data_IF_855403635751
#
_entry.id   IF_855403635751
#
_cell.length_a   1.000
_cell.length_b   1.000
_cell.length_c   1.000
_cell.angle_alpha   90.00
_cell.angle_beta   90.00
_cell.angle_gamma   90.00
#
_symmetry.space_group_name_H-M   'P 1'
#
loop_
_entity.id
_entity.type
_entity.pdbx_description
1 polymer ?
#
# COMPACT_ATOMS: atom_id res chain seq x y z
N UNK A 1 -30.47 -11.01 19.70
CA UNK A 1 -29.35 -10.38 20.08
C UNK A 1 -29.00 -10.78 18.60
N UNK A 2 -28.31 -9.76 17.70
CA UNK A 2 -27.60 -11.03 16.89
C UNK A 2 -26.16 -11.14 16.95
N UNK A 3 -25.43 -12.09 17.38
CA UNK A 3 -23.79 -11.76 17.51
C UNK A 3 -22.89 -11.22 16.42
N UNK A 4 -22.70 -10.23 16.62
CA UNK A 4 -21.66 -9.54 15.27
C UNK A 4 -20.65 -10.59 15.35
N UNK A 5 -20.19 -10.78 14.24
CA UNK A 5 -18.79 -12.08 14.70
C UNK A 5 -17.69 -10.96 14.14
N UNK A 6 -16.45 -11.27 15.32
CA UNK A 6 -15.64 -9.91 14.90
C UNK A 6 -15.39 -9.72 13.39
N UNK A 7 -14.80 -8.66 13.18
CA UNK A 7 -14.11 -8.67 11.45
C UNK A 7 -12.72 -8.84 12.22
N UNK A 8 -12.05 -9.81 11.06
CA UNK A 8 -10.62 -10.22 10.88
C UNK A 8 -10.04 -9.10 10.57
N UNK A 9 -8.92 -8.30 11.98
CA UNK A 9 -8.03 -7.66 11.57
C UNK A 9 -6.98 -7.47 11.12
N UNK A 10 -6.63 -6.68 9.98
CA UNK A 10 -5.70 -6.68 9.34
C UNK A 10 -4.40 -5.33 9.80
N UNK A 11 -3.31 -6.02 10.24
CA UNK A 11 -2.14 -4.90 10.70
C UNK A 11 -2.04 -3.74 9.39
N UNK A 12 -1.41 -2.78 9.72
CA UNK A 12 -0.73 -2.44 8.45
C UNK A 12 0.30 -1.22 8.67
N UNK A 13 1.80 -1.13 7.82
CA UNK A 13 3.06 -0.66 8.29
C UNK A 13 3.32 0.00 6.81
N UNK A 14 3.07 1.57 6.67
CA UNK A 14 3.63 2.01 5.51
C UNK A 14 5.18 2.59 5.54
N UNK A 15 5.90 2.27 4.79
CA UNK A 15 7.46 2.67 4.81
C UNK A 15 7.57 3.70 3.60
N UNK A 16 8.57 4.16 3.52
CA UNK A 16 9.24 4.73 2.19
C UNK A 16 8.74 6.45 2.07
N UNK A 17 8.23 6.07 0.84
CA UNK A 17 7.85 7.50 0.16
C UNK A 17 6.37 7.73 -0.38
N UNK A 18 5.88 8.92 -0.74
CA UNK A 18 4.84 9.76 -1.07
C UNK A 18 3.84 8.69 -1.93
N UNK A 19 4.29 8.07 -2.48
CA UNK A 19 4.03 6.75 -3.71
C UNK A 19 3.81 5.60 -3.27
N UNK A 20 4.72 4.70 -2.20
CA UNK A 20 4.26 4.01 -1.80
C UNK A 20 3.23 4.38 -0.46
N UNK A 21 3.29 5.47 -0.04
CA UNK A 21 1.75 5.96 0.91
C UNK A 21 0.57 5.74 -0.26
N UNK A 22 0.46 6.36 -1.00
CA UNK A 22 -0.80 5.82 -2.11
C UNK A 22 -0.90 4.87 -2.45
N UNK A 23 -0.43 3.94 -2.75
CA UNK A 23 -0.07 2.35 -2.39
C UNK A 23 -0.89 1.59 -1.64
N UNK A 24 -0.20 1.99 -0.10
CA UNK A 24 -0.85 1.64 0.80
C UNK A 24 -2.42 1.97 0.84
N UNK A 25 -2.15 3.47 0.68
CA UNK A 25 -3.98 3.93 1.37
C UNK A 25 -4.63 3.38 -0.07
N UNK A 26 -4.90 2.47 -1.19
CA UNK A 26 -5.85 1.90 -2.23
C UNK A 26 -5.37 0.96 -1.61
N UNK A 27 -4.78 -0.28 -0.84
CA UNK A 27 -5.11 -1.57 -0.13
C UNK A 27 -5.68 -1.02 0.81
N UNK A 28 -5.14 -0.47 1.62
CA UNK A 28 -6.42 0.05 2.98
C UNK A 28 -7.66 -0.07 2.53
N UNK A 29 -8.11 0.94 1.39
CA UNK A 29 -9.28 1.14 0.76
C UNK A 29 -10.27 -0.13 0.39
N UNK A 30 -9.27 -0.69 -0.18
CA UNK A 30 -9.53 -2.01 -0.43
C UNK A 30 -10.31 -2.82 0.63
N UNK A 31 -9.46 -3.14 1.59
CA UNK A 31 -9.76 -4.04 3.02
C UNK A 31 -10.40 -3.44 3.44
N UNK A 32 -10.92 -2.45 3.86
CA UNK A 32 -12.13 -1.62 4.56
C UNK A 32 -13.34 -2.09 3.46
N UNK A 33 -13.34 -1.96 2.56
CA UNK A 33 -14.61 -1.78 1.36
C UNK A 33 -14.74 -3.57 1.54
N UNK A 34 -14.14 -4.20 1.72
CA UNK A 34 -14.65 -6.25 1.85
C UNK A 34 -14.79 -5.90 3.18
N UNK A 35 -14.72 -5.16 4.24
CA UNK A 35 -15.24 -5.33 5.94
C UNK A 35 -13.95 -6.03 6.36
N UNK A 36 -12.55 -5.56 6.14
CA UNK A 36 -11.63 -6.05 7.07
C UNK A 36 -11.66 -4.68 8.06
N UNK A 37 -11.22 -5.37 9.41
CA UNK A 37 -11.42 -4.15 10.28
C UNK A 37 -9.75 -3.93 10.37
N UNK A 38 -9.09 -2.27 9.83
CA UNK A 38 -7.58 -2.21 9.48
C UNK A 38 -7.28 -1.43 10.87
N UNK A 39 -5.94 -1.98 11.68
CA UNK A 39 -5.39 -1.28 12.81
C UNK A 39 -4.32 -1.35 12.58
N UNK A 40 -3.49 -0.09 13.25
CA UNK A 40 -2.03 0.53 13.32
C UNK A 40 -1.35 0.10 13.93
N UNK A 41 -2.09 -1.64 14.10
CA UNK A 41 -0.87 -2.34 15.52
C UNK A 41 -0.38 -3.62 15.31
N UNK A 42 0.52 -4.14 15.58
CA UNK A 42 0.80 -5.46 15.05
C UNK A 42 0.01 -6.17 15.92
N UNK A 43 -0.72 -5.60 17.31
CA UNK A 43 -1.34 -6.60 18.23
C UNK A 43 -2.25 -6.94 18.10
N UNK A 44 -2.95 -8.19 18.04
CA UNK A 44 -4.49 -8.78 17.82
C UNK A 44 -4.83 -8.55 16.37
N UNK A 45 -3.55 -8.16 15.40
CA UNK A 45 -4.30 -8.42 14.01
C UNK A 45 -4.17 -9.98 13.86
N UNK A 46 -5.24 -10.40 12.72
CA UNK A 46 -4.77 -11.84 12.46
C UNK A 46 -3.52 -12.01 11.21
N UNK A 47 -3.23 -10.24 10.47
CA UNK A 47 -1.98 -10.87 9.61
C UNK A 47 -1.69 -9.30 9.53
N UNK A 48 -0.77 -9.28 9.54
CA UNK A 48 0.25 -7.70 9.21
C UNK A 48 0.77 -7.53 7.64
N UNK A 49 0.40 -6.62 7.00
CA UNK A 49 1.02 -6.01 5.64
C UNK A 49 2.02 -5.22 5.74
N UNK A 50 2.84 -5.47 5.47
CA UNK A 50 4.48 -4.54 5.69
C UNK A 50 5.34 -3.80 4.52
N UNK A 51 4.37 -2.91 3.92
CA UNK A 51 4.90 -2.07 2.42
C UNK A 51 6.30 -1.08 2.67
N UNK A 52 6.99 -1.87 1.89
CA UNK A 52 8.60 -1.70 2.15
C UNK A 52 8.98 -0.82 1.04
N UNK A 53 10.31 0.19 1.40
CA UNK A 53 11.02 1.01 0.61
C UNK A 53 12.28 0.23 0.03
N UNK A 54 12.90 0.28 -0.70
CA UNK A 54 13.51 -0.32 -1.51
C UNK A 54 14.87 0.50 -2.32
N UNK A 55 14.59 2.03 -2.02
CA UNK A 55 15.51 2.75 -2.82
C UNK A 55 16.89 3.16 -2.37
N UNK A 56 16.83 3.32 -0.85
CA UNK A 56 17.70 3.56 -0.54
C UNK A 56 18.64 2.95 0.47
N UNK A 57 19.48 2.50 0.93
CA UNK A 57 20.08 1.34 1.98
C UNK A 57 19.47 1.79 3.47
N UNK A 58 19.67 3.21 3.91
CA UNK A 58 19.02 3.22 5.14
C UNK A 58 17.40 2.63 5.22
N UNK A 59 16.98 3.14 4.16
CA UNK A 59 15.25 2.43 4.25
C UNK A 59 15.34 1.28 3.77
N UNK A 60 15.94 0.37 2.91
CA UNK A 60 16.25 -0.64 3.54
C UNK A 60 16.00 -1.41 4.31
N UNK A 61 17.43 -1.11 5.08
CA UNK A 61 17.65 -1.76 6.25
C UNK A 61 16.29 -1.42 7.16
N UNK A 62 15.25 -0.29 7.59
CA UNK A 62 14.60 0.35 8.37
C UNK A 62 13.19 -0.81 7.93
N UNK A 63 13.39 -0.89 6.31
CA UNK A 63 12.07 -2.23 6.32
C UNK A 63 12.38 -3.39 6.74
N UNK A 64 13.40 -4.14 6.68
CA UNK A 64 13.75 -5.34 6.91
C UNK A 64 13.79 -5.30 8.63
N UNK A 65 14.13 -4.43 9.20
CA UNK A 65 13.89 -4.27 10.65
C UNK A 65 12.58 -4.36 11.20
N UNK A 66 11.43 -3.60 10.20
CA UNK A 66 10.03 -3.44 10.67
C UNK A 66 9.10 -4.94 9.58
N UNK A 67 9.90 -5.51 8.89
CA UNK A 67 9.54 -6.78 8.87
C UNK A 67 9.99 -8.02 9.84
N UNK A 68 10.66 -8.15 10.57
CA UNK A 68 11.49 -8.47 11.77
C UNK A 68 10.54 -8.48 13.26
N UNK A 69 10.38 -6.75 13.30
CA UNK A 69 9.32 -6.70 14.48
C UNK A 69 7.98 -7.19 13.91
N UNK A 70 7.53 -7.10 12.38
CA UNK A 70 6.33 -7.65 12.52
C UNK A 70 5.72 -9.01 12.91
N UNK A 71 7.24 -9.99 12.61
CA UNK A 71 7.27 -11.41 12.50
C UNK A 71 7.04 -11.43 13.93
N UNK A 72 8.00 -10.59 14.84
CA UNK A 72 8.02 -11.29 16.16
C UNK A 72 6.92 -11.08 16.66
N UNK A 73 5.92 -10.04 16.80
CA UNK A 73 4.61 -9.95 17.39
C UNK A 73 3.45 -10.75 16.86
N UNK A 74 3.65 -10.87 15.55
CA UNK A 74 2.63 -11.27 14.88
C UNK A 74 2.39 -12.88 14.19
N UNK A 75 3.92 -13.13 13.39
CA UNK A 75 4.02 -14.54 12.75
C UNK A 75 3.14 -14.60 11.62
N UNK A 76 2.17 -14.03 11.24
CA UNK A 76 1.84 -13.74 9.88
C UNK A 76 2.34 -12.42 8.93
N UNK A 77 2.85 -12.42 8.42
CA UNK A 77 3.58 -11.27 7.78
C UNK A 77 3.20 -11.36 6.12
N UNK A 78 2.79 -10.33 5.28
CA UNK A 78 3.00 -10.52 3.81
C UNK A 78 3.76 -9.10 3.55
N UNK A 79 4.97 -8.88 2.84
CA UNK A 79 5.40 -8.09 2.24
C UNK A 79 5.15 -7.62 0.78
N UNK A 80 5.25 -6.29 0.65
CA UNK A 80 5.08 -5.40 -0.37
C UNK A 80 5.74 -4.25 -0.86
N UNK A 81 5.41 -3.48 -1.66
CA UNK A 81 6.47 -2.48 -1.77
C UNK A 81 7.54 -2.68 -2.63
N UNK A 82 8.60 -1.19 -2.81
CA UNK A 82 9.38 -1.44 -3.72
C UNK A 82 10.67 -2.81 -3.29
N UNK A 83 10.96 -2.95 -1.86
CA UNK A 83 11.81 -3.99 -1.83
C UNK A 83 11.09 -5.34 -1.86
N UNK A 84 9.88 -5.28 -2.26
CA UNK A 84 9.37 -6.98 -2.52
C UNK A 84 9.87 -7.06 -4.31
N UNK A 85 10.52 -5.84 -4.76
CA UNK A 85 11.24 -6.18 -6.35
C UNK A 85 12.53 -6.78 -6.09
N UNK A 86 13.04 -7.10 -4.71
CA UNK A 86 14.09 -8.17 -4.57
C UNK A 86 13.96 -9.21 -3.35
N UNK A 87 12.94 -10.25 -4.00
CA UNK A 87 12.34 -11.29 -3.12
C UNK A 87 13.65 -11.96 -2.76
N UNK A 88 14.40 -11.93 -3.01
CA UNK A 88 15.29 -12.82 -2.41
C UNK A 88 16.18 -12.25 -1.39
N UNK A 89 16.17 -10.90 -1.22
CA UNK A 89 17.31 -10.20 -0.39
C UNK A 89 16.06 -10.32 1.15
N UNK A 90 15.08 -10.34 0.76
CA UNK A 90 13.93 -10.47 1.75
C UNK A 90 13.98 -11.97 2.41
N UNK A 91 13.94 -12.69 1.81
CA UNK A 91 13.94 -14.23 2.29
C UNK A 91 15.55 -14.92 2.79
N UNK A 92 16.18 -14.08 2.78
CA UNK A 92 17.55 -14.60 2.84
C UNK A 92 17.84 -13.92 4.49
N UNK A 93 16.74 -13.05 4.97
CA UNK A 93 17.09 -11.96 6.04
C UNK A 93 15.97 -12.77 6.67
N UNK A 94 14.43 -12.61 6.50
CA UNK A 94 12.95 -13.15 6.87
C UNK A 94 12.65 -14.70 6.18
N UNK A 95 12.90 -15.60 6.07
CA UNK A 95 12.33 -16.27 5.42
C UNK A 95 10.66 -17.20 6.09
N UNK A 96 10.20 -16.76 6.92
CA UNK A 96 8.82 -16.89 7.36
C UNK A 96 7.91 -16.17 7.11
N UNK A 97 8.47 -14.98 6.25
CA UNK A 97 7.28 -14.45 5.40
C UNK A 97 6.51 -14.88 4.30
N UNK A 98 5.53 -15.23 4.53
CA UNK A 98 4.22 -15.51 4.01
C UNK A 98 4.31 -15.28 2.38
N UNK A 99 4.12 -14.27 2.04
CA UNK A 99 4.31 -13.51 0.57
C UNK A 99 4.47 -12.42 0.41
N UNK A 100 5.69 -12.26 -0.88
CA UNK A 100 6.03 -11.33 -1.05
C UNK A 100 5.72 -10.60 -2.35
N UNK A 101 5.26 -9.13 -2.05
CA UNK A 101 4.79 -8.81 -3.88
C UNK A 101 5.57 -7.45 -4.34
N UNK A 102 5.40 -7.17 -5.26
CA UNK A 102 6.37 -6.20 -5.78
C UNK A 102 5.64 -5.18 -5.25
N UNK A 103 6.13 -3.54 -5.68
CA UNK A 103 5.47 -2.07 -5.72
C UNK A 103 3.95 -2.43 -6.84
N UNK A 104 3.15 -1.68 -6.40
CA UNK A 104 1.58 -1.62 -7.12
C UNK A 104 0.86 -2.37 -7.29
N UNK A 105 1.62 -3.94 -6.60
CA UNK A 105 1.02 -5.15 -6.95
C UNK A 105 -0.06 -5.15 -5.82
N UNK A 106 -1.34 -4.32 -5.78
CA UNK A 106 -2.01 -3.98 -4.47
C UNK A 106 -3.11 -5.47 -5.11
N UNK A 107 -3.67 -5.68 -6.20
CA UNK A 107 -4.46 -6.85 -6.43
C UNK A 107 -3.62 -8.07 -6.06
N UNK A 108 -2.70 -8.35 -6.14
CA UNK A 108 -1.81 -9.48 -4.97
C UNK A 108 -2.01 -9.91 -3.62
N UNK A 109 -1.68 -8.61 -3.42
CA UNK A 109 -1.88 -8.55 -2.13
C UNK A 109 -3.24 -8.46 -1.26
N UNK A 110 -4.26 -8.08 -1.97
CA UNK A 110 -5.34 -8.57 -1.82
C UNK A 110 -5.79 -10.24 -1.70
N UNK A 111 -5.49 -10.53 -2.98
CA UNK A 111 -5.33 -12.27 -3.23
C UNK A 111 -4.82 -12.66 -1.75
N UNK A 112 -3.34 -12.51 -1.57
CA UNK A 112 -2.63 -12.92 -0.59
C UNK A 112 -3.64 -13.02 0.72
N UNK A 113 -3.88 -11.79 0.92
CA UNK A 113 -4.72 -11.75 2.06
C UNK A 113 -5.87 -13.22 2.76
N UNK A 114 -6.92 -12.97 0.93
CA UNK A 114 -7.98 -13.80 0.96
C UNK A 114 -7.59 -15.73 1.18
N UNK A 115 -5.92 -15.61 1.33
CA UNK A 115 -5.72 -16.91 1.16
C UNK A 115 -5.97 -17.28 2.50
N UNK A 116 -5.02 -15.71 3.36
CA UNK A 116 -5.03 -16.76 4.78
C UNK A 116 -5.46 -16.16 5.73
N UNK A 117 -6.21 -15.27 5.47
CA UNK A 117 -7.46 -14.33 6.47
C UNK A 117 -8.51 -14.24 5.18
N UNK A 118 -9.73 -15.61 6.13
CA UNK A 118 -10.95 -15.24 5.62
C UNK A 118 -11.69 -14.03 5.11
N UNK A 119 -12.04 -13.83 3.77
CA UNK A 119 -12.95 -12.23 3.70
C UNK A 119 -14.26 -12.20 4.51
N UNK A 120 -14.11 -11.32 4.95
CA UNK A 120 -15.15 -11.18 5.61
C UNK A 120 -17.05 -11.21 5.04
N UNK A 121 -18.04 -11.31 5.53
CA UNK A 121 -19.10 -10.99 4.66
C UNK A 121 -19.11 -9.35 4.86
N UNK A 122 -19.52 -9.05 3.98
CA UNK A 122 -19.74 -7.62 3.47
C UNK A 122 -21.08 -7.28 3.75
N UNK A 123 -20.94 -6.42 4.58
CA UNK A 123 -22.22 -5.76 5.40
C UNK A 123 -22.14 -4.34 5.45
N UNK A 124 -23.41 -3.74 4.29
CA UNK A 124 -23.16 -2.29 3.74
C UNK A 124 -23.34 -1.36 4.70
N UNK A 125 -24.00 -1.66 5.82
CA UNK A 125 -24.14 -1.24 6.74
C UNK A 125 -22.83 -0.62 7.59
N UNK A 126 -21.85 -1.78 7.74
CA UNK A 126 -21.07 -1.72 8.50
C UNK A 126 -19.35 -1.75 7.76
N UNK A 127 -19.43 -1.92 6.30
CA UNK A 127 -18.09 -1.38 5.73
C UNK A 127 -18.26 -0.01 5.10
N UNK A 128 -18.00 0.64 5.59
CA UNK A 128 -18.22 2.39 5.43
C UNK A 128 -17.29 2.60 5.08
N UNK A 129 -17.05 3.35 3.46
CA UNK A 129 -15.62 3.65 3.28
C UNK A 129 -16.03 4.93 2.80
N UNK A 130 -15.29 5.91 3.38
CA UNK A 130 -15.35 7.24 2.59
C UNK A 130 -15.12 7.49 1.00
N UNK A 131 -16.09 8.38 0.39
CA UNK A 131 -15.49 7.81 -1.17
C UNK A 131 -14.22 8.01 -1.67
N UNK A 132 -13.50 9.31 -0.91
CA UNK A 132 -11.97 9.29 -1.54
C UNK A 132 -11.13 8.33 -1.09
N UNK A 133 -11.82 7.24 -0.51
CA UNK A 133 -10.57 6.38 0.27
C UNK A 133 -10.27 6.78 1.79
N UNK A 134 -9.66 5.44 1.73
CA UNK A 134 -8.54 5.93 3.21
C UNK A 134 -8.03 6.74 2.96
N UNK A 135 -7.24 7.81 3.72
CA UNK A 135 -6.33 8.76 3.66
C UNK A 135 -5.30 8.84 4.97
N UNK A 136 -3.97 8.32 4.74
CA UNK A 136 -3.08 8.39 6.09
C UNK A 136 -2.31 9.91 6.15
N UNK A 137 -2.22 10.64 5.51
CA UNK A 137 -2.42 12.41 5.39
C UNK A 137 -3.33 12.73 6.04
N UNK A 138 -2.84 13.85 6.72
CA UNK A 138 -3.21 15.06 7.58
C UNK A 138 -4.80 15.56 6.44
N UNK A 139 -5.65 16.05 7.19
CA UNK A 139 -7.45 16.23 6.43
C UNK A 139 -6.98 17.79 5.21
N UNK A 140 -5.96 18.22 5.43
CA UNK A 140 -5.72 19.65 4.89
C UNK A 140 -4.47 19.30 3.38
N UNK A 141 -3.99 18.09 3.38
CA UNK A 141 -3.61 17.98 2.08
C UNK A 141 -3.90 16.31 2.05
N UNK A 142 -3.34 15.61 0.54
CA UNK A 142 -3.32 14.91 -0.09
C UNK A 142 -2.32 14.48 -1.42
N UNK A 143 -2.18 13.52 -1.29
CA UNK A 143 -1.18 12.87 -3.10
C UNK A 143 -1.81 12.42 -3.53
N UNK A 144 -1.51 13.06 -5.28
CA UNK A 144 -2.05 12.45 -6.14
C UNK A 144 -1.26 11.87 -6.91
N UNK A 145 -1.46 10.31 -6.82
CA UNK A 145 -0.32 9.69 -8.19
C UNK A 145 -0.67 9.76 -9.28
N UNK A 146 0.03 10.45 -10.24
CA UNK A 146 -0.79 10.41 -11.73
C UNK A 146 -0.24 9.54 -12.49
N UNK A 147 1.19 8.62 -12.51
CA UNK A 147 1.80 8.02 -13.22
C UNK A 147 2.42 6.94 -12.32
N UNK A 148 3.13 5.74 -12.67
CA UNK A 148 3.84 5.04 -12.30
C UNK A 148 5.12 4.16 -12.92
N UNK A 149 6.37 4.14 -12.58
CA UNK A 149 7.39 4.09 -13.38
C UNK A 149 8.04 4.91 -14.28
N UNK A 150 9.26 4.47 -14.57
CA UNK A 150 10.37 5.74 -15.29
C UNK A 150 10.95 5.24 -16.17
N UNK A 151 10.68 5.86 -17.58
CA UNK A 151 11.10 5.63 -19.15
C UNK A 151 12.61 5.72 -18.81
N UNK A 152 13.15 6.72 -18.07
CA UNK A 152 14.96 6.97 -17.88
C UNK A 152 15.51 6.23 -17.55
N UNK A 153 16.76 5.65 -18.56
CA UNK A 153 18.02 4.98 -17.74
C UNK A 153 18.79 5.50 -17.19
N UNK A 154 19.14 6.15 -16.36
CA UNK A 154 20.16 7.08 -15.59
C UNK A 154 20.89 6.05 -14.73
N UNK A 155 22.15 6.05 -14.60
CA UNK A 155 22.84 5.65 -14.48
C UNK A 155 23.38 4.98 -12.75
N UNK A 156 22.17 6.17 -12.70
CA UNK A 156 22.67 5.47 -10.56
C UNK A 156 20.90 5.36 -10.33
N UNK A 157 20.12 5.32 -11.13
CA UNK A 157 18.50 4.85 -10.46
C UNK A 157 18.34 3.42 -10.63
N UNK A 158 17.74 3.40 -9.85
CA UNK A 158 16.93 1.16 -10.29
C UNK A 158 15.39 1.43 -10.21
N UNK A 159 14.75 2.53 -10.75
CA UNK A 159 13.34 2.61 -10.63
C UNK A 159 12.79 1.90 -11.79
N UNK A 160 13.44 1.76 -13.09
CA UNK A 160 13.03 0.89 -14.49
C UNK A 160 12.66 -0.40 -14.13
N UNK A 161 13.60 -1.41 -13.09
CA UNK A 161 13.99 -3.16 -12.78
C UNK A 161 13.04 -2.79 -11.62
N UNK A 162 12.71 -1.82 -10.60
CA UNK A 162 11.78 -1.76 -9.34
C UNK A 162 10.42 -1.56 -9.58
N UNK A 163 9.91 -0.52 -10.28
CA UNK A 163 9.13 -0.30 -10.78
C UNK A 163 8.52 -0.24 -11.87
N UNK A 164 9.27 -0.62 -12.78
CA UNK A 164 8.96 -0.24 -14.15
C UNK A 164 8.78 0.37 -15.13
N UNK A 165 8.52 0.73 -16.53
CA UNK A 165 8.43 1.32 -17.36
C UNK A 165 7.11 2.31 -17.35
N UNK A 166 7.20 3.62 -17.71
CA UNK A 166 6.24 4.80 -17.41
C UNK A 166 4.72 4.23 -18.07
N UNK A 167 4.19 4.52 -16.45
CA UNK A 167 2.52 4.09 -16.96
C UNK A 167 1.44 5.48 -16.74
N UNK A 168 1.51 6.20 -17.53
CA UNK A 168 0.48 7.13 -17.36
C UNK A 168 -0.97 6.54 -17.21
N UNK A 169 -1.56 7.39 -15.64
CA UNK A 169 -3.08 7.17 -15.19
C UNK A 169 -3.88 7.98 -16.29
N UNK A 170 -4.80 7.21 -16.74
CA UNK A 170 -6.39 8.02 -17.74
C UNK A 170 -6.35 9.28 -16.96
N UNK A 171 -6.31 10.37 -17.57
CA UNK A 171 -6.85 11.71 -16.86
C UNK A 171 -7.79 11.79 -16.56
N UNK A 172 -8.97 10.88 -17.02
CA UNK A 172 -10.61 11.18 -16.32
C UNK A 172 -10.20 10.38 -14.89
N UNK A 173 -9.67 9.69 -14.65
CA UNK A 173 -9.47 9.12 -12.97
C UNK A 173 -8.78 10.32 -12.51
N UNK A 174 -7.91 10.61 -13.00
CA UNK A 174 -6.76 11.63 -12.38
C UNK A 174 -7.54 12.48 -11.65
N UNK A 175 -8.62 13.21 -12.78
CA UNK A 175 -9.44 14.66 -12.45
C UNK A 175 -11.06 13.86 -11.53
N UNK A 176 -10.91 13.08 -11.75
CA UNK A 176 -12.49 12.39 -10.14
C UNK A 176 -11.61 11.95 -8.95
N UNK A 177 -10.27 11.70 -9.06
CA UNK A 177 -9.77 11.58 -7.58
C UNK A 177 -9.68 13.02 -7.16
N UNK A 178 -9.14 13.82 -8.11
CA UNK A 178 -8.88 15.18 -7.51
C UNK A 178 -10.17 15.79 -6.90
N UNK A 179 -11.30 15.40 -7.94
CA UNK A 179 -12.61 15.71 -7.66
C UNK A 179 -13.60 15.59 -5.90
N UNK A 180 -13.01 13.97 -6.17
CA UNK A 180 -13.41 13.48 -4.60
C UNK A 180 -12.27 14.05 -3.67
N UNK A 181 -10.95 14.19 -3.64
CA UNK A 181 -10.20 14.81 -2.30
C UNK A 181 -11.10 16.05 -2.28
N UNK A 182 -11.30 17.22 -3.12
CA UNK A 182 -11.82 18.76 -2.97
C UNK A 182 -12.94 18.34 -1.82
N UNK A 183 -13.74 17.39 -2.46
CA UNK A 183 -15.18 17.16 -2.08
C UNK A 183 -14.63 16.89 -0.16
N UNK A 184 -14.15 15.87 -0.17
CA UNK A 184 -13.74 15.54 1.07
C UNK A 184 -13.09 16.51 1.76
N UNK A 185 -12.60 17.63 1.48
CA UNK A 185 -12.10 19.37 2.17
C UNK A 185 -10.79 19.20 1.77
N UNK A 186 -10.28 18.59 1.33
CA UNK A 186 -8.65 18.63 1.38
C UNK A 186 -8.56 20.14 0.28
N UNK A 187 -7.31 21.00 0.88
CA UNK A 187 -7.03 22.19 0.41
C UNK A 187 -5.57 22.25 -0.07
N UNK A 188 -5.45 20.97 0.05
CA UNK A 188 -3.79 21.19 -1.25
C UNK A 188 -3.40 19.71 -1.68
N UNK A 189 -3.32 19.75 -2.69
CA UNK A 189 -3.13 18.09 -3.66
C UNK A 189 -1.64 18.76 -3.99
N UNK A 190 -0.71 17.56 -3.94
CA UNK A 190 0.08 17.36 -4.09
C UNK A 190 0.40 16.17 -5.41
N UNK A 191 0.45 16.84 -6.54
CA UNK A 191 0.71 15.50 -7.47
C UNK A 191 2.03 15.37 -7.81
N UNK A 192 2.18 13.79 -7.49
CA UNK A 192 3.17 12.97 -7.33
C UNK A 192 3.26 11.65 -8.70
N UNK A 193 4.56 11.70 -9.15
CA UNK A 193 5.24 10.53 -9.52
C UNK A 193 6.96 10.47 -9.65
N UNK A 194 7.07 9.35 -10.58
CA UNK A 194 8.66 9.13 -10.52
C UNK A 194 9.31 10.67 -11.81
N UNK A 195 8.56 10.53 -12.60
CA UNK A 195 9.06 11.75 -13.26
C UNK A 195 7.68 12.61 -13.93
N UNK A 196 7.11 13.51 -13.16
CA UNK A 196 5.71 14.10 -13.41
C UNK A 196 5.81 14.93 -14.67
N UNK A 197 7.02 15.21 -15.29
CA UNK A 197 7.20 15.96 -16.78
C UNK A 197 6.88 14.64 -17.84
N UNK A 198 7.11 13.63 -17.83
CA UNK A 198 6.77 12.72 -18.70
C UNK A 198 5.06 12.21 -18.81
N UNK A 199 4.73 12.72 -18.26
CA UNK A 199 3.14 12.09 -18.00
C UNK A 199 2.48 12.28 -18.87
N UNK A 200 1.54 11.20 -19.89
CA UNK A 200 0.71 11.45 -20.95
C UNK A 200 1.68 11.28 -22.00
N UNK A 201 3.19 10.45 -21.89
CA UNK A 201 3.56 10.03 -22.60
C UNK A 201 3.24 8.24 -23.15
#
# INVERSE_FOLDING_TARGET
MSKVTPQPKIGFVSLGCPKNLVDSERILTELRTEGYDVVPSYDDADMVIVNTCGFIDSAVQESLEAIGEALNENGKVIVTGCLGAKEDQIREVHPKVLEITGPHSYEQVLEHVHHYVPKPKHNPFLSLVPEQGVKLTPRHYAYLKISEGCNHRCTFCIIPSMRGDLVSRPIGEVLSEAKRLVDAGVKEILVISQDTSAYGR
#
